data_IF_397734931070
#
_entry.id   IF_397734931070
#
_cell.length_a   1.000
_cell.length_b   1.000
_cell.length_c   1.000
_cell.angle_alpha   90.00
_cell.angle_beta   90.00
_cell.angle_gamma   90.00
#
_symmetry.space_group_name_H-M   'P 1'
#
loop_
_entity.id
_entity.type
_entity.pdbx_description
1 polymer ?
#
# COMPACT_ATOMS: atom_id res chain seq x y z
N UNK A 1 14.95 -21.25 -30.26
CA UNK A 1 15.70 -20.77 -29.26
C UNK A 1 15.29 -19.24 -29.02
N UNK A 2 14.22 -18.76 -28.60
CA UNK A 2 14.12 -18.45 -27.31
C UNK A 2 14.75 -16.74 -26.88
N UNK A 3 13.67 -16.28 -27.15
CA UNK A 3 13.12 -14.58 -26.22
C UNK A 3 14.41 -13.44 -26.72
N UNK A 4 13.95 -12.76 -27.84
CA UNK A 4 14.84 -11.17 -27.62
C UNK A 4 13.53 -10.46 -28.03
N UNK A 5 12.56 -10.29 -26.86
CA UNK A 5 11.55 -8.89 -27.37
C UNK A 5 11.10 -8.64 -25.83
N UNK A 6 11.37 -7.98 -25.00
CA UNK A 6 10.86 -7.43 -24.16
C UNK A 6 12.08 -6.35 -23.70
N UNK A 7 12.61 -4.82 -24.21
CA UNK A 7 13.11 -3.96 -24.07
C UNK A 7 12.97 -2.45 -24.81
N UNK A 8 11.72 -2.16 -25.17
CA UNK A 8 11.22 -0.92 -25.77
C UNK A 8 10.05 -0.23 -25.62
N UNK A 9 9.81 -0.17 -24.26
CA UNK A 9 8.60 0.32 -23.96
C UNK A 9 8.90 1.12 -22.62
N UNK A 10 10.46 1.42 -22.12
CA UNK A 10 10.05 1.76 -21.22
C UNK A 10 10.81 3.74 -20.90
N UNK A 11 11.22 3.58 -22.57
CA UNK A 11 11.79 5.31 -22.86
C UNK A 11 11.34 6.61 -23.78
N UNK A 12 9.87 6.20 -23.38
CA UNK A 12 8.61 7.27 -23.77
C UNK A 12 7.54 7.69 -22.67
N UNK A 13 8.07 8.07 -21.40
CA UNK A 13 7.62 8.69 -21.05
C UNK A 13 8.13 10.07 -19.62
N UNK A 14 9.50 10.20 -20.18
CA UNK A 14 10.14 10.77 -18.73
C UNK A 14 10.24 12.50 -19.14
N UNK A 15 9.35 12.94 -20.26
CA UNK A 15 9.47 14.53 -20.37
C UNK A 15 8.38 15.31 -20.02
N UNK A 16 7.23 14.79 -19.13
CA UNK A 16 6.72 15.33 -18.84
C UNK A 16 6.17 15.40 -17.65
N UNK A 17 6.44 14.91 -16.53
CA UNK A 17 6.45 15.01 -15.03
C UNK A 17 6.78 16.02 -14.39
N UNK A 18 7.75 17.28 -14.80
CA UNK A 18 8.01 18.09 -14.38
C UNK A 18 7.29 19.37 -14.42
N UNK A 19 5.85 19.34 -14.78
CA UNK A 19 4.69 20.40 -14.66
C UNK A 19 3.64 19.63 -13.85
N UNK A 20 3.36 18.87 -13.17
CA UNK A 20 2.29 17.90 -12.82
C UNK A 20 1.87 17.34 -11.73
N UNK A 21 3.03 17.68 -11.06
CA UNK A 21 3.22 16.97 -9.24
C UNK A 21 2.57 17.72 -8.17
N UNK A 22 2.10 18.99 -8.55
CA UNK A 22 0.74 19.42 -7.98
C UNK A 22 -0.80 19.60 -7.84
N UNK A 23 -1.12 19.05 -8.59
CA UNK A 23 -2.43 18.37 -8.45
C UNK A 23 -3.10 16.68 -7.58
N UNK A 24 -3.67 17.22 -6.79
CA UNK A 24 -4.45 15.95 -6.54
C UNK A 24 -5.32 14.92 -7.63
N UNK A 25 -4.96 13.80 -7.17
CA UNK A 25 -4.85 12.58 -8.35
C UNK A 25 -6.58 12.23 -8.03
N UNK A 26 -7.38 12.33 -9.00
CA UNK A 26 -8.96 11.71 -8.47
C UNK A 26 -8.58 10.15 -8.10
N UNK A 27 -9.31 9.94 -6.67
CA UNK A 27 -9.48 9.04 -6.20
C UNK A 27 -10.91 8.48 -5.44
N UNK A 28 -10.95 7.49 -4.93
CA UNK A 28 -12.05 6.75 -4.31
C UNK A 28 -11.81 6.82 -3.03
N UNK A 29 -12.86 6.68 -1.98
CA UNK A 29 -12.56 6.36 -0.64
C UNK A 29 -12.79 5.36 -0.31
N UNK A 30 -12.81 4.35 -1.46
CA UNK A 30 -12.87 2.59 -1.03
C UNK A 30 -12.73 2.07 -2.61
N UNK A 31 -12.29 1.29 -2.32
CA UNK A 31 -12.11 0.18 -3.71
C UNK A 31 -12.94 -0.88 -3.31
N UNK A 32 -13.75 -1.45 -2.55
CA UNK A 32 -13.65 -2.34 -2.27
C UNK A 32 -15.47 -3.00 -2.29
N UNK A 33 -15.57 -4.00 -2.82
CA UNK A 33 -17.05 -4.49 -2.77
C UNK A 33 -17.20 -5.64 -1.87
N UNK A 34 -18.38 -5.62 -0.69
CA UNK A 34 -19.04 -6.48 -0.15
C UNK A 34 -19.51 -7.60 -1.15
N UNK A 35 -18.77 -8.86 -0.17
CA UNK A 35 -19.49 -9.92 -0.62
C UNK A 35 -20.88 -9.83 -0.14
N UNK A 36 -21.50 -10.41 -0.60
CA UNK A 36 -23.61 -11.09 -0.42
C UNK A 36 -24.34 -10.02 0.25
N UNK A 37 -23.91 -8.44 -0.41
CA UNK A 37 -24.69 -7.40 -0.08
C UNK A 37 -25.14 -6.46 -1.45
N UNK A 38 -26.67 -7.14 -1.68
CA UNK A 38 -26.98 -6.40 -2.23
C UNK A 38 -27.09 -5.23 -2.40
N UNK A 39 -27.05 -4.06 -3.68
CA UNK A 39 -26.81 -2.66 -3.77
C UNK A 39 -25.88 -1.75 -3.12
N UNK A 40 -24.98 -2.61 -2.71
CA UNK A 40 -23.87 -2.25 -1.85
C UNK A 40 -23.19 -0.66 -2.71
N UNK A 41 -22.67 0.24 -1.63
CA UNK A 41 -22.27 1.54 -1.92
C UNK A 41 -20.32 0.76 -2.06
N UNK A 42 -19.83 0.88 -2.84
CA UNK A 42 -18.56 0.23 -3.01
C UNK A 42 -17.46 1.73 -2.44
N UNK A 43 -17.96 2.75 -3.45
CA UNK A 43 -17.11 3.87 -3.20
C UNK A 43 -17.92 5.49 -3.15
N UNK A 44 -17.33 6.26 -2.88
CA UNK A 44 -17.16 7.32 -3.18
C UNK A 44 -16.33 8.33 -4.25
N UNK A 45 -16.55 9.46 -5.35
CA UNK A 45 -15.76 10.32 -5.66
C UNK A 45 -15.76 11.31 -4.65
N UNK A 46 -14.71 11.98 -3.82
CA UNK A 46 -14.69 12.82 -2.92
C UNK A 46 -14.72 14.24 -3.75
N UNK A 47 -15.65 15.09 -3.71
CA UNK A 47 -16.29 15.75 -4.68
C UNK A 47 -14.68 17.23 -4.67
N UNK A 48 -14.51 16.92 -5.58
CA UNK A 48 -12.72 18.15 -6.79
C UNK A 48 -13.78 18.55 -6.73
N UNK A 49 -14.57 19.96 -6.56
CA UNK A 49 -15.31 21.18 -6.53
C UNK A 49 -16.57 20.81 -7.48
N UNK A 50 -17.61 20.51 -7.16
CA UNK A 50 -18.91 19.96 -8.22
C UNK A 50 -19.01 19.72 -9.35
N UNK A 51 -17.95 18.40 -9.74
CA UNK A 51 -17.66 18.18 -10.79
C UNK A 51 -18.62 17.26 -11.35
N UNK A 52 -19.01 16.59 -12.18
CA UNK A 52 -20.07 16.07 -12.78
C UNK A 52 -19.56 14.55 -13.05
N UNK A 53 -20.08 13.37 -12.31
CA UNK A 53 -19.73 12.27 -12.83
C UNK A 53 -20.37 11.35 -13.60
N UNK A 54 -20.19 10.90 -14.14
CA UNK A 54 -20.53 9.67 -15.23
C UNK A 54 -19.90 8.74 -15.54
N UNK A 55 -20.89 7.67 -15.20
CA UNK A 55 -19.76 6.28 -15.22
C UNK A 55 -20.02 5.89 -16.96
N UNK A 56 -18.82 6.06 -17.62
CA UNK A 56 -18.29 6.01 -18.88
C UNK A 56 -18.30 4.64 -19.03
N UNK A 57 -17.71 3.64 -18.81
CA UNK A 57 -17.77 2.33 -19.33
C UNK A 57 -17.28 1.75 -17.17
N UNK A 58 -18.71 0.34 -17.84
CA UNK A 58 -17.98 -0.60 -16.89
C UNK A 58 -18.40 -2.13 -17.56
N UNK A 59 -17.33 -3.03 -17.51
CA UNK A 59 -16.70 -4.16 -17.81
C UNK A 59 -17.86 -5.21 -17.38
N UNK A 60 -18.22 -5.46 -16.53
CA UNK A 60 -19.41 -6.12 -15.67
C UNK A 60 -21.03 -6.04 -15.81
N UNK A 61 -21.18 -4.44 -16.62
CA UNK A 61 -22.48 -4.09 -15.87
C UNK A 61 -22.69 -4.28 -14.48
N UNK A 62 -22.36 -4.41 -13.70
CA UNK A 62 -22.93 -4.41 -12.03
C UNK A 62 -23.03 -3.09 -11.20
N UNK A 63 -22.75 -2.22 -12.13
CA UNK A 63 -22.24 -1.15 -11.13
C UNK A 63 -22.95 0.06 -11.69
N UNK A 64 -23.69 1.28 -11.10
CA UNK A 64 -24.31 2.61 -11.45
C UNK A 64 -23.53 3.39 -10.57
N UNK A 65 -23.95 4.61 -10.80
CA UNK A 65 -23.18 6.47 -10.12
C UNK A 65 -24.68 6.62 -9.63
N UNK A 66 -24.77 6.81 -8.89
CA UNK A 66 -26.16 7.31 -7.98
C UNK A 66 -25.58 9.01 -8.16
N UNK A 67 -27.22 9.86 -8.23
CA UNK A 67 -27.14 11.43 -7.89
C UNK A 67 -25.96 12.28 -7.08
N UNK A 68 -25.70 11.28 -5.90
CA UNK A 68 -24.66 11.58 -5.03
C UNK A 68 -23.18 11.30 -5.19
N UNK A 69 -22.85 10.90 -6.08
CA UNK A 69 -21.87 10.50 -7.12
C UNK A 69 -21.27 8.79 -5.96
N UNK A 70 -22.14 8.74 -5.58
CA UNK A 70 -21.64 7.07 -4.97
C UNK A 70 -21.84 6.05 -6.09
N UNK A 71 -20.62 5.41 -5.88
CA UNK A 71 -20.63 4.05 -7.31
C UNK A 71 -20.85 2.80 -6.18
N UNK A 72 -22.12 2.83 -6.98
CA UNK A 72 -22.91 1.21 -6.24
C UNK A 72 -23.24 0.06 -6.78
N UNK A 73 -23.49 -0.90 -6.44
CA UNK A 73 -24.19 -2.49 -7.32
C UNK A 73 -25.46 -1.60 -7.67
N UNK A 74 -25.84 -1.96 -8.74
CA UNK A 74 -27.47 -2.34 -8.81
C UNK A 74 -28.17 -2.54 -7.87
N UNK A 75 -29.33 -2.31 -7.81
CA UNK A 75 -30.24 -2.98 -6.61
C UNK A 75 -30.02 -4.50 -6.47
N UNK A 76 -30.34 -5.20 -7.61
CA UNK A 76 -30.87 -6.40 -7.62
C UNK A 76 -28.89 -7.67 -7.24
N UNK A 77 -28.01 -6.90 -7.44
CA UNK A 77 -27.00 -7.52 -8.15
C UNK A 77 -26.52 -7.50 -6.73
N UNK A 78 -25.37 -8.75 -6.40
CA UNK A 78 -24.75 -8.66 -5.20
C UNK A 78 -23.19 -9.57 -5.89
N UNK A 79 -22.08 -9.49 -5.16
CA UNK A 79 -20.53 -10.45 -5.47
C UNK A 79 -21.29 -11.40 -4.33
N UNK A 80 -20.50 -12.87 -5.06
CA UNK A 80 -20.42 -14.36 -4.51
C UNK A 80 -18.85 -14.74 -4.29
N UNK A 81 -18.87 -15.65 -3.55
CA UNK A 81 -17.57 -16.62 -3.97
C UNK A 81 -17.04 -16.55 -5.45
N UNK A 82 -18.43 -16.68 -6.00
CA UNK A 82 -17.53 -17.36 -7.32
C UNK A 82 -17.79 -16.49 -8.41
N UNK A 83 -17.90 -14.77 -7.52
CA UNK A 83 -18.07 -14.00 -8.89
C UNK A 83 -16.52 -13.68 -8.78
N UNK A 84 -15.72 -13.05 -10.38
CA UNK A 84 -14.49 -12.33 -10.49
C UNK A 84 -14.12 -11.50 -9.07
N UNK A 85 -13.25 -11.62 -9.20
CA UNK A 85 -12.54 -10.46 -7.77
C UNK A 85 -12.15 -9.10 -8.23
N UNK A 86 -12.08 -8.52 -9.28
CA UNK A 86 -11.70 -7.67 -10.38
C UNK A 86 -12.44 -7.11 -11.00
N UNK A 87 -13.02 -5.69 -11.29
CA UNK A 87 -14.09 -5.30 -11.82
C UNK A 87 -13.36 -3.46 -12.39
N UNK A 88 -13.25 -3.86 -13.70
CA UNK A 88 -12.99 -1.95 -14.04
C UNK A 88 -13.80 -0.77 -14.36
N UNK A 89 -14.01 0.06 -13.80
CA UNK A 89 -14.44 1.19 -14.44
C UNK A 89 -13.95 2.73 -14.76
N UNK A 90 -14.31 3.20 -15.47
CA UNK A 90 -14.33 4.03 -16.45
C UNK A 90 -15.49 5.38 -15.90
N UNK A 91 -14.68 5.97 -14.93
CA UNK A 91 -15.85 7.42 -14.85
C UNK A 91 -15.20 8.45 -15.97
N UNK A 92 -16.21 9.10 -16.55
CA UNK A 92 -16.54 10.43 -17.40
C UNK A 92 -15.97 11.86 -16.00
N UNK A 93 -15.29 12.64 -16.13
CA UNK A 93 -15.11 13.94 -15.75
C UNK A 93 -15.03 14.58 -16.58
N UNK A 94 -15.46 16.42 -16.10
CA UNK A 94 -14.84 17.38 -17.32
C UNK A 94 -13.54 17.70 -17.32
N UNK A 95 -12.35 16.72 -17.27
CA UNK A 95 -11.29 17.24 -17.09
C UNK A 95 -10.58 16.04 -17.74
N UNK A 96 -11.58 14.73 -18.21
CA UNK A 96 -11.26 13.82 -18.70
C UNK A 96 -11.40 12.47 -17.91
N UNK A 97 -11.36 10.77 -18.81
CA UNK A 97 -11.60 9.94 -18.45
C UNK A 97 -10.95 9.53 -17.54
N UNK A 98 -10.68 8.74 -16.15
CA UNK A 98 -10.34 7.68 -15.26
C UNK A 98 -10.80 6.71 -14.92
N UNK A 99 -10.42 5.34 -15.19
CA UNK A 99 -10.19 4.14 -15.31
C UNK A 99 -10.01 3.72 -13.72
N UNK A 100 -10.89 3.01 -13.14
CA UNK A 100 -10.56 2.83 -11.62
C UNK A 100 -10.27 0.78 -11.94
N UNK A 101 -10.09 -0.13 -10.77
CA UNK A 101 -10.14 -1.31 -10.49
C UNK A 101 -10.19 -1.82 -8.93
N UNK A 102 -11.98 -2.01 -8.97
CA UNK A 102 -12.16 -1.78 -7.42
C UNK A 102 -12.46 -3.51 -7.59
N UNK A 103 -12.25 -4.37 -6.26
CA UNK A 103 -11.62 -5.71 -5.88
C UNK A 103 -12.73 -5.92 -4.86
N UNK A 104 -13.39 -7.37 -5.25
CA UNK A 104 -13.92 -8.15 -4.41
C UNK A 104 -13.51 -8.45 -3.04
N UNK A 105 -13.83 -7.97 -1.72
CA UNK A 105 -13.27 -7.74 -0.68
C UNK A 105 -12.81 -9.55 0.12
N UNK A 106 -12.01 -10.17 -0.38
CA UNK A 106 -11.78 -11.19 0.43
C UNK A 106 -10.50 -10.91 1.12
N UNK A 107 -9.78 -9.75 1.69
CA UNK A 107 -9.01 -9.28 2.14
C UNK A 107 -9.05 -10.00 3.44
N UNK A 108 -7.98 -10.71 3.87
CA UNK A 108 -7.29 -11.51 5.47
C UNK A 108 -7.24 -10.24 6.27
N UNK A 109 -8.02 -10.52 7.56
CA UNK A 109 -8.15 -9.69 8.48
C UNK A 109 -7.77 -9.91 10.14
N UNK A 110 -6.25 -10.50 9.89
CA UNK A 110 -5.73 -11.66 10.86
C UNK A 110 -4.33 -10.90 11.61
N UNK A 111 -4.54 -9.52 11.11
CA UNK A 111 -3.56 -8.75 11.70
C UNK A 111 -2.26 -8.70 11.53
N UNK A 112 -1.50 -9.56 10.38
CA UNK A 112 -0.04 -9.93 10.37
C UNK A 112 0.03 -8.91 9.01
N UNK A 113 1.47 -8.49 9.48
CA UNK A 113 2.52 -7.85 8.44
C UNK A 113 3.54 -8.46 8.59
N UNK A 114 3.99 -9.25 7.07
CA UNK A 114 5.26 -9.50 6.96
C UNK A 114 6.09 -8.43 6.63
N UNK A 115 7.17 -8.00 7.49
CA UNK A 115 7.90 -7.07 7.38
C UNK A 115 8.86 -7.85 6.50
N UNK A 116 9.02 -6.91 5.26
CA UNK A 116 10.03 -6.86 4.06
C UNK A 116 8.92 -8.43 3.34
N UNK A 117 8.15 -8.76 3.47
CA UNK A 117 8.21 -9.60 3.09
C UNK A 117 8.18 -10.85 4.16
N UNK A 118 7.68 -12.26 3.41
CA UNK A 118 7.90 -13.62 4.28
C UNK A 118 9.49 -14.17 3.98
N UNK A 119 10.94 -13.63 4.51
CA UNK A 119 12.30 -13.80 4.14
C UNK A 119 12.83 -14.53 5.08
N UNK A 120 12.72 -14.55 6.76
CA UNK A 120 13.57 -15.48 7.10
C UNK A 120 13.41 -16.61 7.54
N UNK A 121 12.64 -17.37 7.20
CA UNK A 121 12.49 -18.71 7.64
C UNK A 121 12.22 -19.42 6.15
N UNK A 122 12.59 -18.81 4.95
CA UNK A 122 12.21 -19.13 3.27
C UNK A 122 13.59 -18.87 2.65
N UNK A 123 13.74 -19.66 1.74
CA UNK A 123 14.68 -19.38 0.68
C UNK A 123 14.60 -17.99 -0.27
N UNK A 124 14.62 -17.13 0.43
CA UNK A 124 14.06 -15.58 0.31
C UNK A 124 14.46 -14.10 0.36
N UNK A 125 15.22 -13.66 -0.03
CA UNK A 125 15.11 -12.31 0.26
C UNK A 125 14.49 -11.02 0.84
N UNK A 126 14.45 -10.17 1.37
CA UNK A 126 14.22 -8.79 2.15
C UNK A 126 13.69 -8.20 0.70
N UNK A 127 12.24 -7.83 0.42
CA UNK A 127 11.91 -6.64 -0.27
C UNK A 127 11.99 -7.52 -1.85
N UNK A 128 12.41 -8.79 -1.89
CA UNK A 128 11.69 -9.66 -3.27
C UNK A 128 10.41 -10.20 -3.47
N UNK A 129 10.44 -10.34 -4.71
CA UNK A 129 8.93 -11.10 -5.48
C UNK A 129 8.71 -12.36 -4.25
N UNK A 130 10.26 -12.86 -4.98
CA UNK A 130 9.77 -14.32 -3.43
C UNK A 130 9.39 -14.18 -1.63
N UNK A 131 9.63 -13.18 -1.24
CA UNK A 131 9.05 -13.11 -0.05
C UNK A 131 7.54 -12.89 -0.01
N UNK A 132 7.20 -12.06 -1.19
CA UNK A 132 6.16 -11.06 -1.18
C UNK A 132 5.21 -12.36 -1.75
N UNK A 133 5.86 -13.28 -2.30
CA UNK A 133 4.45 -14.44 -2.62
C UNK A 133 4.58 -15.55 -1.49
N UNK A 134 5.71 -15.42 -0.71
CA UNK A 134 5.96 -16.53 0.36
C UNK A 134 4.77 -15.86 1.26
N UNK A 135 5.12 -14.70 1.98
CA UNK A 135 3.55 -13.80 2.62
C UNK A 135 2.19 -14.15 2.43
N UNK A 136 2.31 -13.93 0.76
CA UNK A 136 0.39 -14.10 -0.06
C UNK A 136 0.53 -16.07 0.60
N UNK A 137 0.97 -16.64 0.16
CA UNK A 137 1.24 -18.21 0.38
C UNK A 137 1.17 -18.82 1.98
N UNK A 138 1.06 -17.91 2.90
CA UNK A 138 1.38 -18.16 4.07
C UNK A 138 0.01 -17.13 4.85
N UNK A 139 -0.87 -16.87 3.86
CA UNK A 139 -1.91 -15.95 4.46
C UNK A 139 -1.68 -14.51 4.99
N UNK A 140 -0.66 -14.15 5.41
CA UNK A 140 -0.14 -12.79 5.81
C UNK A 140 -1.94 -11.81 5.20
N UNK A 141 -1.94 -10.94 6.32
CA UNK A 141 -2.53 -10.29 6.19
C UNK A 141 -2.23 -8.99 5.02
N UNK A 142 -1.02 -8.47 5.00
CA UNK A 142 -0.37 -7.65 4.27
C UNK A 142 1.26 -8.18 4.23
N UNK A 143 1.65 -7.61 3.65
CA UNK A 143 3.07 -7.72 3.14
C UNK A 143 4.15 -6.51 2.95
N UNK A 144 4.47 -5.90 4.07
CA UNK A 144 5.31 -4.62 4.25
C UNK A 144 7.19 -4.71 3.37
N UNK A 145 6.86 -3.05 2.59
CA UNK A 145 8.35 -3.25 1.52
C UNK A 145 8.55 -1.82 1.52
N UNK A 146 10.14 -1.38 1.33
CA UNK A 146 10.72 -0.18 1.05
C UNK A 146 10.59 0.22 -0.02
N UNK A 147 10.91 1.75 -0.34
CA UNK A 147 10.89 2.18 -1.31
C UNK A 147 11.73 3.67 -1.40
N UNK A 148 12.54 3.32 -2.24
CA UNK A 148 13.51 5.13 -2.31
C UNK A 148 13.47 5.66 -3.84
N UNK A 149 13.87 6.60 -4.07
CA UNK A 149 14.40 7.08 -5.64
C UNK A 149 15.68 7.15 -5.89
N UNK A 150 15.87 6.42 -6.91
CA UNK A 150 17.21 6.21 -7.92
C UNK A 150 17.66 7.51 -8.04
N UNK A 151 19.17 7.93 -8.79
CA UNK A 151 19.40 8.91 -8.98
C UNK A 151 18.60 9.93 -10.41
N UNK A 152 17.83 9.17 -11.25
CA UNK A 152 17.52 9.03 -12.42
C UNK A 152 15.72 8.73 -12.13
N UNK A 153 15.64 9.10 -10.87
CA UNK A 153 13.90 9.62 -10.04
C UNK A 153 12.73 7.98 -10.77
N UNK A 154 13.21 7.15 -10.47
CA UNK A 154 12.74 6.05 -10.63
C UNK A 154 12.59 5.31 -8.76
N UNK A 155 11.73 4.93 -8.64
CA UNK A 155 10.81 3.97 -7.29
C UNK A 155 12.08 2.36 -7.99
N UNK A 156 12.58 2.46 -6.44
CA UNK A 156 13.56 1.33 -6.33
C UNK A 156 13.20 0.99 -4.61
N UNK A 157 12.94 -0.55 -4.78
CA UNK A 157 12.49 -1.34 -3.50
C UNK A 157 14.04 -1.57 -2.83
N UNK A 158 14.22 -1.06 -1.64
CA UNK A 158 15.88 -1.43 -0.90
C UNK A 158 15.07 -0.52 0.87
N UNK A 159 15.35 -1.65 1.62
CA UNK A 159 15.33 -1.12 2.84
C UNK A 159 16.51 -0.23 3.40
N UNK A 160 17.20 -0.44 3.48
CA UNK A 160 18.76 0.14 3.34
C UNK A 160 18.80 1.62 1.95
N UNK A 161 19.75 2.64 2.33
CA UNK A 161 20.61 3.71 1.65
C UNK A 161 21.27 2.86 0.59
N UNK A 162 21.56 1.74 0.86
CA UNK A 162 23.04 1.05 -0.11
C UNK A 162 22.15 -0.55 -0.11
N UNK A 163 22.63 -0.84 -1.67
CA UNK A 163 22.30 -2.23 -1.68
C UNK A 163 23.11 -2.27 -2.86
N UNK A 164 23.37 -3.49 -2.98
CA UNK A 164 24.83 -4.36 -3.78
C UNK A 164 26.11 -3.50 -3.66
N UNK A 165 26.14 -2.66 -3.13
CA UNK A 165 27.47 -1.78 -2.88
C UNK A 165 27.41 -0.73 -2.92
N UNK A 166 26.19 0.03 -3.50
CA UNK A 166 25.86 1.05 -4.51
C UNK A 166 24.61 2.23 -3.62
N UNK A 167 25.32 3.08 -3.84
CA UNK A 167 23.99 4.19 -2.96
C UNK A 167 23.06 4.64 -3.92
N UNK A 168 21.82 4.34 -2.91
CA UNK A 168 20.46 4.03 -4.03
C UNK A 168 20.49 5.05 -4.62
N UNK A 169 20.20 6.64 -3.91
CA UNK A 169 19.82 7.96 -4.09
C UNK A 169 21.27 8.17 -5.15
N UNK A 170 21.90 7.82 -5.37
CA UNK A 170 23.31 8.11 -6.36
C UNK A 170 23.50 7.14 -7.56
N UNK A 171 22.50 6.43 -7.58
CA UNK A 171 22.53 5.39 -8.78
C UNK A 171 21.45 5.20 -9.51
N UNK A 172 21.95 5.18 -11.11
CA UNK A 172 20.46 4.83 -12.19
C UNK A 172 19.86 3.56 -11.76
N UNK A 173 18.81 3.72 -11.98
CA UNK A 173 17.96 2.35 -11.65
C UNK A 173 18.18 1.44 -12.52
N UNK A 174 18.95 1.45 -13.84
CA UNK A 174 19.13 0.50 -14.53
C UNK A 174 19.94 -0.54 -14.04
N UNK A 175 20.83 0.25 -13.36
CA UNK A 175 22.13 -0.51 -12.49
C UNK A 175 22.05 -1.34 -11.30
N UNK A 176 20.91 -0.69 -10.36
CA UNK A 176 20.22 -0.81 -9.34
C UNK A 176 19.54 -2.02 -9.82
N UNK A 177 19.00 -2.21 -10.57
CA UNK A 177 17.51 -3.33 -11.25
C UNK A 177 18.77 -4.80 -11.93
N UNK A 178 19.96 -4.29 -12.07
CA UNK A 178 20.96 -5.55 -12.18
C UNK A 178 21.60 -5.89 -10.70
N UNK A 179 21.42 -5.51 -9.99
CA UNK A 179 22.07 -5.92 -8.42
C UNK A 179 21.29 -7.53 -8.38
N UNK A 180 21.82 -8.69 -8.09
CA UNK A 180 21.59 -9.54 -7.42
C UNK A 180 21.25 -10.07 -6.12
N UNK A 181 20.08 -10.31 -5.61
CA UNK A 181 19.91 -10.39 -4.15
C UNK A 181 20.70 -11.85 -3.90
N UNK A 182 20.06 -11.99 -2.56
CA UNK A 182 20.79 -13.38 -2.04
C UNK A 182 20.25 -14.76 -2.43
N UNK A 183 18.88 -14.53 -2.91
CA UNK A 183 17.63 -15.17 -3.38
C UNK A 183 18.40 -15.75 -5.31
N UNK A 184 19.02 -15.14 -5.34
CA UNK A 184 19.75 -15.48 -6.58
C UNK A 184 18.55 -14.73 -7.91
N UNK A 185 17.98 -13.89 -7.41
CA UNK A 185 16.93 -13.09 -8.49
C UNK A 185 17.38 -11.47 -8.31
N UNK A 186 16.71 -10.60 -9.25
CA UNK A 186 16.94 -9.56 -9.48
C UNK A 186 16.68 -8.69 -8.70
N UNK A 187 16.52 -7.48 -8.11
CA UNK A 187 16.14 -6.71 -7.56
C UNK A 187 14.81 -6.24 -8.34
N UNK A 188 13.22 -6.30 -8.26
CA UNK A 188 12.31 -5.89 -8.56
C UNK A 188 11.50 -4.99 -8.69
N UNK A 189 11.14 -4.12 -9.76
CA UNK A 189 10.26 -3.15 -10.15
C UNK A 189 9.14 -2.71 -9.04
N UNK A 190 8.84 -1.67 -8.35
CA UNK A 190 7.76 -1.91 -7.81
C UNK A 190 6.22 -2.03 -8.49
N UNK A 191 6.70 -2.00 -9.88
CA UNK A 191 5.55 -2.33 -11.03
C UNK A 191 5.28 -3.94 -11.17
N UNK A 192 6.58 -4.51 -10.85
CA UNK A 192 6.15 -6.10 -10.47
C UNK A 192 5.69 -6.37 -9.54
N UNK A 193 6.18 -6.10 -8.63
CA UNK A 193 5.36 -6.08 -6.85
C UNK A 193 4.32 -5.77 -7.11
N UNK A 194 3.69 -4.73 -7.25
CA UNK A 194 2.06 -4.06 -7.71
C UNK A 194 1.91 -5.00 -8.33
N UNK A 195 2.38 -5.62 -9.31
CA UNK A 195 1.66 -6.69 -10.50
C UNK A 195 1.78 -8.21 -9.82
N UNK A 196 2.51 -8.65 -9.02
CA UNK A 196 2.59 -9.88 -7.92
C UNK A 196 1.04 -9.99 -7.14
N UNK A 197 1.17 -8.90 -6.50
CA UNK A 197 -0.18 -8.95 -5.59
C UNK A 197 -1.51 -9.10 -5.87
N UNK A 198 -1.61 -8.13 -7.02
CA UNK A 198 -2.63 -8.04 -7.68
C UNK A 198 -2.95 -9.26 -8.77
N UNK A 199 -2.39 -10.17 -8.36
CA UNK A 199 -2.63 -11.90 -8.79
C UNK A 199 -4.18 -12.37 -8.09
N UNK A 200 -3.63 -11.66 -7.11
CA UNK A 200 -4.91 -12.15 -6.12
C UNK A 200 -5.62 -10.99 -5.15
N UNK A 201 -6.54 -11.58 -4.62
CA UNK A 201 -7.11 -10.39 -3.28
C UNK A 201 -7.33 -10.57 -1.67
N UNK A 202 -6.79 -11.37 -1.12
CA UNK A 202 -6.15 -11.44 -0.01
C UNK A 202 -5.64 -10.44 0.80
N UNK A 203 -4.34 -11.22 0.11
CA UNK A 203 -3.08 -10.43 0.87
C UNK A 203 -2.99 -8.66 0.22
N UNK A 204 -2.56 -8.10 1.18
CA UNK A 204 -2.35 -6.25 0.54
C UNK A 204 -0.68 -5.65 0.57
N UNK A 205 -1.01 -4.29 0.66
CA UNK A 205 0.82 -4.41 0.51
C UNK A 205 0.89 -2.96 1.43
N UNK A 206 1.64 -3.23 2.16
CA UNK A 206 2.43 -1.70 3.12
C UNK A 206 3.48 -1.15 2.42
N UNK A 207 3.62 -0.15 1.94
CA UNK A 207 4.60 0.39 1.08
C UNK A 207 5.24 1.77 2.16
N UNK A 208 6.71 1.31 2.38
CA UNK A 208 7.28 2.52 3.16
C UNK A 208 7.78 3.44 1.94
N UNK A 209 7.58 4.65 2.06
CA UNK A 209 8.25 5.67 1.43
C UNK A 209 9.46 6.10 2.50
N UNK A 210 10.55 5.83 2.38
CA UNK A 210 11.69 6.00 2.81
C UNK A 210 12.18 7.45 2.91
N UNK A 211 12.59 8.26 3.99
CA UNK A 211 13.07 9.75 4.28
C UNK A 211 14.42 9.38 3.46
N UNK A 212 14.32 10.61 2.26
CA UNK A 212 15.44 10.78 1.89
C UNK A 212 16.94 11.22 2.70
N UNK A 213 17.79 11.43 2.20
CA UNK A 213 18.80 11.42 3.29
C UNK A 213 19.43 12.74 2.55
N UNK A 214 18.47 13.32 1.41
CA UNK A 214 18.98 14.58 0.14
C UNK A 214 18.23 15.53 1.27
N UNK A 215 17.47 15.16 1.69
CA UNK A 215 16.31 16.57 2.25
C UNK A 215 14.56 16.29 2.17
N UNK A 216 14.14 17.04 2.85
CA UNK A 216 12.38 17.13 2.89
C UNK A 216 12.03 17.04 1.13
N UNK A 217 12.46 17.70 0.25
CA UNK A 217 11.72 17.63 -1.33
C UNK A 217 12.09 16.46 -1.86
N UNK A 218 13.16 15.93 -1.80
CA UNK A 218 13.45 14.66 -2.44
C UNK A 218 12.41 13.49 -1.72
N UNK A 219 12.71 13.66 -0.10
CA UNK A 219 11.32 12.89 0.56
C UNK A 219 10.13 12.48 -0.39
N UNK A 220 9.89 14.07 -0.08
CA UNK A 220 7.78 14.31 -1.22
C UNK A 220 8.19 13.86 -2.39
N UNK A 221 9.29 13.63 -3.13
CA UNK A 221 9.64 13.05 -4.59
C UNK A 221 9.40 11.67 -4.73
N UNK A 222 9.94 11.22 -3.60
CA UNK A 222 9.39 9.22 -3.32
C UNK A 222 8.22 9.26 -3.05
N UNK A 223 7.39 10.06 -2.37
CA UNK A 223 6.17 10.47 -2.42
C UNK A 223 5.17 10.30 -3.54
N UNK A 224 5.62 11.58 -4.36
CA UNK A 224 5.00 11.63 -5.22
C UNK A 224 5.51 10.87 -6.46
N UNK A 225 6.49 10.20 -6.75
CA UNK A 225 6.88 8.65 -7.46
C UNK A 225 5.90 7.52 -7.18
N UNK A 226 5.87 7.19 -5.98
CA UNK A 226 5.21 6.00 -5.00
C UNK A 226 4.10 6.05 -5.54
N UNK A 227 3.41 7.51 -5.01
CA UNK A 227 1.84 7.55 -5.46
C UNK A 227 1.32 6.98 -6.65
N UNK A 228 2.19 7.70 -7.57
CA UNK A 228 1.96 8.27 -8.97
C UNK A 228 1.86 6.30 -9.50
N UNK A 229 2.91 5.65 -9.23
CA UNK A 229 2.61 4.14 -9.52
C UNK A 229 2.01 3.17 -8.89
N UNK A 230 1.35 3.73 -8.52
CA UNK A 230 0.05 2.84 -7.41
C UNK A 230 -1.31 3.58 -8.11
N UNK A 231 -1.27 4.28 -8.48
CA UNK A 231 -2.53 5.10 -9.30
C UNK A 231 -2.33 4.72 -10.93
N UNK A 232 -1.26 4.89 -11.34
CA UNK A 232 -0.81 4.09 -12.88
C UNK A 232 -1.57 2.86 -12.91
N UNK A 233 -0.83 2.13 -11.84
CA UNK A 233 -1.26 0.48 -11.62
C UNK A 233 -2.54 0.47 -11.31
N UNK A 234 -3.98 1.12 -11.05
CA UNK A 234 -4.87 1.21 -10.49
C UNK A 234 -4.83 0.42 -9.22
N UNK A 235 -3.31 0.43 -7.85
CA UNK A 235 -3.73 -0.69 -6.90
C UNK A 235 -3.74 -0.16 -5.37
N UNK A 236 -5.04 1.04 -5.47
CA UNK A 236 -5.27 1.58 -4.51
C UNK A 236 -5.72 0.90 -3.41
N UNK A 237 -6.31 -0.42 -3.89
CA UNK A 237 -7.31 -0.87 -3.02
C UNK A 237 -6.57 -2.48 -2.53
N UNK A 238 -4.94 -2.63 -2.93
CA UNK A 238 -4.21 -3.06 -1.92
C UNK A 238 -3.21 -2.76 -1.38
N UNK A 239 -2.90 -1.15 -1.70
CA UNK A 239 -2.08 -0.32 -1.21
C UNK A 239 -2.27 0.29 0.22
N UNK A 240 -1.32 0.26 1.15
CA UNK A 240 -1.18 1.44 2.38
C UNK A 240 0.18 2.08 2.23
N UNK A 241 0.00 2.82 3.12
CA UNK A 241 1.50 3.74 3.24
C UNK A 241 1.88 4.10 4.19
N UNK A 242 2.87 3.82 4.68
CA UNK A 242 3.94 4.42 5.80
C UNK A 242 5.23 5.12 5.17
N UNK A 243 5.59 5.53 6.79
CA UNK A 243 6.85 6.56 6.85
C UNK A 243 7.16 7.09 7.83
N UNK A 244 8.70 7.62 7.62
CA UNK A 244 8.78 8.41 9.41
C UNK A 244 8.91 9.67 8.60
N UNK A 245 9.06 10.52 7.13
CA UNK A 245 9.09 11.55 7.32
C UNK A 245 7.50 12.11 6.76
N UNK A 246 7.27 12.92 7.63
CA UNK A 246 5.72 13.66 8.00
C UNK A 246 5.77 14.75 7.10
N UNK A 247 6.39 14.84 6.02
CA UNK A 247 6.13 15.98 5.11
C UNK A 247 5.98 14.78 3.86
N UNK A 248 6.30 13.76 3.51
CA UNK A 248 6.02 12.66 2.95
C UNK A 248 4.51 11.94 3.26
N UNK A 249 4.21 11.69 4.21
CA UNK A 249 3.26 11.41 4.58
C UNK A 249 2.19 12.32 4.59
N UNK A 250 2.09 13.93 4.71
CA UNK A 250 1.32 15.10 4.42
C UNK A 250 0.83 14.99 2.60
N UNK A 251 2.52 14.74 1.73
CA UNK A 251 2.22 14.87 0.54
C UNK A 251 1.34 14.10 -0.09
N UNK A 252 1.85 12.50 0.35
CA UNK A 252 1.26 11.49 -0.01
C UNK A 252 -0.42 12.27 0.03
N UNK A 253 -1.22 12.36 1.25
CA UNK A 253 -2.28 13.15 1.52
C UNK A 253 -2.85 13.87 0.41
N UNK A 254 -2.10 14.96 0.41
CA UNK A 254 -1.79 16.20 -0.45
C UNK A 254 -2.44 15.50 -2.45
N UNK A 255 -1.51 14.88 -2.61
CA UNK A 255 -1.69 13.57 -3.80
C UNK A 255 -2.80 12.85 -3.72
N UNK A 256 -3.70 12.41 -2.37
CA UNK A 256 -4.40 11.26 -3.12
C UNK A 256 -5.09 11.44 -1.37
N UNK A 257 -6.03 11.97 -0.98
CA UNK A 257 -7.27 12.34 0.34
C UNK A 257 -7.63 10.94 0.43
N UNK A 258 -7.91 10.36 -0.14
CA UNK A 258 -7.89 8.88 0.46
C UNK A 258 -7.25 7.68 0.70
N UNK A 259 -5.75 7.95 0.49
CA UNK A 259 -4.63 7.28 0.75
C UNK A 259 -5.11 6.68 2.10
N UNK A 260 -4.84 5.29 2.48
CA UNK A 260 -4.19 4.65 4.18
C UNK A 260 -2.69 5.38 4.37
N UNK A 261 -2.51 6.10 5.11
CA UNK A 261 -1.50 6.52 5.75
C UNK A 261 -1.24 7.01 7.33
N UNK A 262 0.23 5.38 7.60
CA UNK A 262 0.46 5.10 9.22
C UNK A 262 1.67 6.19 9.32
N UNK A 263 2.08 6.73 10.12
CA UNK A 263 3.30 7.75 10.69
C UNK A 263 3.99 6.77 11.85
N UNK A 264 5.67 6.61 11.08
CA UNK A 264 6.07 5.61 11.79
C UNK A 264 6.82 6.24 13.07
N UNK A 265 6.84 7.37 13.10
CA UNK A 265 7.71 8.19 14.18
C UNK A 265 7.06 9.10 15.12
N UNK A 266 7.44 8.90 16.48
CA UNK A 266 6.71 8.86 17.78
C UNK A 266 6.74 10.38 18.33
N UNK A 267 7.23 11.37 17.42
CA UNK A 267 7.99 12.74 17.46
C UNK A 267 6.23 13.82 17.42
N UNK A 268 5.05 13.03 16.78
CA UNK A 268 3.96 13.89 16.87
C UNK A 268 3.29 13.71 18.01
N UNK A 269 1.97 14.08 18.72
CA UNK A 269 0.73 14.03 19.14
C UNK A 269 -0.26 13.35 18.15
N UNK A 270 -0.76 12.28 19.02
CA UNK A 270 -2.07 11.91 18.27
C UNK A 270 -2.86 12.89 17.70
N UNK A 271 -3.38 13.88 18.20
CA UNK A 271 -3.67 15.20 17.67
C UNK A 271 -3.57 15.45 16.43
N UNK A 272 -2.09 15.95 16.58
CA UNK A 272 -1.10 16.78 15.05
C UNK A 272 -1.38 15.71 13.96
N UNK A 273 -1.39 14.16 14.45
CA UNK A 273 -1.47 13.41 13.23
C UNK A 273 -2.91 13.19 12.51
N UNK A 274 -4.21 13.11 13.54
CA UNK A 274 -5.28 13.39 13.15
C UNK A 274 -5.58 14.87 12.77
N UNK A 275 -5.20 15.96 13.08
CA UNK A 275 -5.35 17.10 12.32
C UNK A 275 -4.64 17.20 10.37
N UNK A 276 -3.59 16.31 10.89
CA UNK A 276 -3.12 16.34 9.60
C UNK A 276 -3.68 14.83 8.52
N UNK A 277 -4.54 14.70 8.94
CA UNK A 277 -5.60 13.42 8.02
C UNK A 277 -4.63 12.28 8.17
N UNK A 278 -3.48 11.91 9.20
CA UNK A 278 -3.46 10.50 9.05
C UNK A 278 -4.29 9.48 9.41
N UNK A 279 -4.07 8.24 9.13
CA UNK A 279 -5.27 7.18 9.94
C UNK A 279 -4.39 6.20 10.52
N UNK A 280 -3.08 6.34 11.09
CA UNK A 280 -3.05 5.71 12.06
C UNK A 280 -1.46 6.10 12.44
N UNK A 281 -0.90 5.22 13.71
CA UNK A 281 0.24 5.16 13.84
C UNK A 281 1.08 4.12 13.69
N UNK A 282 2.10 3.61 13.06
CA UNK A 282 3.22 2.54 12.84
C UNK A 282 3.79 2.61 13.91
N UNK A 283 4.34 2.44 14.91
CA UNK A 283 5.10 2.35 15.94
C UNK A 283 6.03 1.88 16.60
N UNK A 284 7.57 2.08 16.62
CA UNK A 284 8.25 0.66 17.38
C UNK A 284 7.83 0.30 18.43
N UNK A 285 8.16 -0.83 18.68
CA UNK A 285 7.79 -1.79 20.29
C UNK A 285 7.96 -1.25 21.36
N UNK A 286 8.70 -0.37 21.67
CA UNK A 286 9.03 0.53 22.74
C UNK A 286 8.65 1.45 23.31
N UNK A 287 7.79 2.36 22.36
CA UNK A 287 6.66 3.38 22.30
C UNK A 287 5.29 2.52 22.94
N UNK A 288 5.11 1.42 22.71
CA UNK A 288 3.59 0.76 23.27
C UNK A 288 4.29 0.40 24.73
N UNK A 289 5.45 -0.07 25.18
CA UNK A 289 5.97 -0.78 26.50
C UNK A 289 6.23 0.32 26.99
N UNK A 290 6.37 1.90 26.77
CA UNK A 290 6.15 3.34 27.49
C UNK A 290 4.93 3.76 27.98
N UNK A 291 4.12 3.63 26.73
CA UNK A 291 2.50 3.98 27.43
C UNK A 291 1.64 2.57 27.18
N UNK A 292 1.21 2.15 28.01
CA UNK A 292 0.48 1.04 27.70
C UNK A 292 -1.23 1.33 27.46
N UNK A 293 -1.48 3.01 27.69
CA UNK A 293 -2.62 3.14 27.15
C UNK A 293 -2.54 3.70 25.76
N UNK A 294 -1.36 3.68 25.16
CA UNK A 294 -1.34 4.51 23.52
C UNK A 294 -2.56 3.45 22.33
N UNK A 295 -2.59 2.40 22.77
CA UNK A 295 -3.23 1.90 21.78
C UNK A 295 -4.70 2.42 22.09
N UNK A 296 -5.55 2.46 23.16
CA UNK A 296 -6.47 3.09 23.70
C UNK A 296 -6.76 4.42 23.20
N UNK A 297 -5.78 4.72 23.44
CA UNK A 297 -5.56 6.75 23.07
C UNK A 297 -5.85 6.74 21.46
N UNK A 298 -5.44 5.82 20.74
CA UNK A 298 -5.23 6.24 19.50
C UNK A 298 -6.47 5.74 18.65
N UNK A 299 -7.01 4.46 19.30
CA UNK A 299 -8.53 3.81 18.88
C UNK A 299 -9.81 5.01 19.59
N UNK A 300 -9.61 5.89 20.54
CA UNK A 300 -10.42 6.41 20.91
C UNK A 300 -10.68 8.13 20.06
N UNK A 301 -9.61 8.04 19.10
CA UNK A 301 -9.08 9.35 18.10
C UNK A 301 -9.71 8.83 16.64
N UNK A 302 -9.77 7.34 16.76
CA UNK A 302 -10.29 6.79 15.04
C UNK A 302 -8.55 6.79 14.31
N UNK A 303 -7.60 6.08 15.16
CA UNK A 303 -6.78 6.01 14.30
C UNK A 303 -6.08 4.74 14.31
N UNK A 304 -5.78 3.88 13.64
CA UNK A 304 -4.89 2.71 13.46
C UNK A 304 -4.01 2.26 14.18
N UNK A 305 -3.56 1.17 14.60
CA UNK A 305 -2.13 1.02 15.55
C UNK A 305 -1.76 -0.35 14.66
N UNK A 306 -0.56 0.25 14.65
CA UNK A 306 0.47 -0.90 13.93
C UNK A 306 1.87 -0.63 15.22
N UNK A 307 2.12 -1.84 15.25
CA UNK A 307 3.84 -2.26 15.82
C UNK A 307 4.54 -3.00 15.15
N UNK A 308 6.11 -2.40 15.41
CA UNK A 308 6.94 -2.84 14.61
C UNK A 308 8.73 -2.35 15.22
N UNK A 309 9.58 -3.59 14.50
CA UNK A 309 9.25 -4.94 14.12
C UNK A 309 9.11 -6.30 15.56
N UNK A 310 8.14 -6.80 15.53
CA UNK A 310 7.64 -7.17 17.00
C UNK A 310 8.10 -8.75 16.47
N UNK A 311 9.27 -9.08 16.84
CA UNK A 311 9.67 -10.97 16.41
C UNK A 311 9.87 -11.82 18.02
N UNK A 312 10.02 -11.76 19.07
CA UNK A 312 9.41 -12.27 20.29
C UNK A 312 7.95 -12.83 20.48
N UNK A 313 7.36 -13.68 20.73
CA UNK A 313 6.73 -14.35 21.17
C UNK A 313 5.74 -14.15 22.08
N UNK A 314 6.35 -13.36 23.26
CA UNK A 314 6.39 -12.87 24.48
C UNK A 314 5.45 -11.65 24.29
N UNK A 315 6.53 -10.53 23.53
CA UNK A 315 5.99 -9.26 22.85
C UNK A 315 4.54 -9.31 21.76
N UNK A 316 4.71 -10.16 21.00
CA UNK A 316 3.43 -10.42 20.18
C UNK A 316 2.06 -10.73 20.83
N UNK A 317 2.47 -11.74 21.96
CA UNK A 317 1.13 -11.78 22.85
C UNK A 317 0.86 -10.68 23.65
N UNK A 318 1.75 -10.25 24.07
CA UNK A 318 1.54 -8.19 24.71
C UNK A 318 0.93 -7.59 23.91
N UNK A 319 1.11 -7.45 22.47
CA UNK A 319 0.85 -6.26 21.84
C UNK A 319 -0.62 -6.69 21.26
N UNK A 320 -1.30 -8.41 20.99
CA UNK A 320 -2.37 -8.78 20.77
C UNK A 320 -3.66 -8.62 21.97
N UNK A 321 -2.90 -8.48 23.20
CA UNK A 321 -3.85 -8.34 24.25
C UNK A 321 -3.97 -7.30 24.38
N UNK A 322 -3.32 -6.25 23.99
CA UNK A 322 -3.41 -4.54 24.27
C UNK A 322 -4.41 -4.59 22.72
N UNK A 323 -4.84 -5.60 22.06
CA UNK A 323 -5.53 -5.39 21.02
C UNK A 323 -5.40 -4.22 19.85
N UNK A 324 -3.79 -4.31 19.53
CA UNK A 324 -3.25 -3.86 18.29
C UNK A 324 -4.01 -4.28 17.20
N UNK A 325 -3.95 -2.89 15.65
CA UNK A 325 -4.79 -3.39 14.86
C UNK A 325 -3.40 -4.27 13.83
N UNK A 326 -2.45 -4.24 14.02
CA UNK A 326 -1.43 -4.81 13.62
C UNK A 326 -0.31 -5.14 14.07
N UNK A 327 0.52 -6.10 13.32
CA UNK A 327 1.79 -6.42 14.02
C UNK A 327 2.72 -6.37 12.64
N UNK A 328 3.70 -5.66 12.47
CA UNK A 328 4.41 -5.98 11.64
C UNK A 328 5.87 -6.72 12.49
N UNK A 329 6.59 -8.29 11.42
CA UNK A 329 7.20 -9.17 12.50
C UNK A 329 7.99 -9.70 11.33
N UNK A 330 9.30 -10.29 11.62
CA UNK A 330 9.68 -11.04 10.46
C UNK A 330 10.02 -12.60 10.82
N UNK A 331 8.62 -12.53 11.44
CA UNK A 331 8.49 -14.01 11.98
C UNK A 331 6.58 -13.94 11.84
N UNK A 332 6.20 -13.93 10.43
CA UNK A 332 4.69 -14.18 10.62
C UNK A 332 4.45 -15.64 10.33
N UNK A 333 4.93 -16.11 10.24
CA UNK A 333 4.56 -17.77 10.44
C UNK A 333 4.67 -18.19 11.91
N UNK A 334 5.31 -17.67 12.91
CA UNK A 334 5.33 -17.43 14.35
C UNK A 334 3.64 -16.77 14.76
N UNK A 335 3.66 -15.33 14.52
CA UNK A 335 2.31 -14.96 14.73
C UNK A 335 0.79 -15.43 13.86
N UNK A 336 1.29 -15.89 13.29
CA UNK A 336 -0.18 -16.75 12.34
C UNK A 336 -0.60 -17.97 13.50
N UNK A 337 0.47 -18.61 14.24
CA UNK A 337 -0.03 -19.59 15.03
C UNK A 337 -0.14 -19.45 16.14
N UNK A 338 0.18 -17.75 16.60
CA UNK A 338 -0.56 -17.39 17.86
C UNK A 338 -1.81 -17.37 17.90
N UNK A 339 -2.24 -16.62 16.69
CA UNK A 339 -3.48 -15.90 16.14
C UNK A 339 -4.18 -17.18 16.03
N UNK A 340 -4.23 -17.94 15.15
CA UNK A 340 -4.72 -19.32 15.10
C UNK A 340 -5.17 -19.90 16.66
N UNK A 341 -3.90 -20.43 17.18
CA UNK A 341 -4.20 -21.11 18.42
C UNK A 341 -4.70 -20.21 19.33
N UNK A 342 -5.15 -18.89 19.23
CA UNK A 342 -5.92 -18.06 20.48
C UNK A 342 -7.47 -18.28 20.16
N UNK A 343 -8.05 -19.12 18.75
CA UNK A 343 -9.40 -18.88 18.12
C UNK A 343 -9.51 -20.43 18.67
N UNK A 344 -8.93 -21.07 19.54
CA UNK A 344 -9.24 -22.53 20.26
C UNK A 344 -10.27 -22.25 21.42
#
# INVERSE_FOLDING_TARGET
>A
MKNILLLSFLLLNFATMEAQSSKELLALNSYLIPKDKKGAVVGHIPALHGEKFVLAKDTSGLFMINKQGQIQLKKDKKLTDASPYRYELTIATNVGNKTFELVKDDFIRNKVIAHRGAWKNHDASQNSLKSLEKAIEIGCEASEFDVWLSSDNVVVLSHDPIIGGKTVENTPANELFQIELKDGNRLPSLEEYISCVKKQNKTRLVLEVKTSQKGKERSEAVADSAVQVVHRMKAQAWVDYITFSFDAAKRIRELDPTANVLYLESDKTLEVLKDAKMSGIDYHLSNFQKDGELVRKAKDMGLLTNVWTVNKEEDMKAMLQLGIDYVTTDEPELLLKLIDGSNK
#
